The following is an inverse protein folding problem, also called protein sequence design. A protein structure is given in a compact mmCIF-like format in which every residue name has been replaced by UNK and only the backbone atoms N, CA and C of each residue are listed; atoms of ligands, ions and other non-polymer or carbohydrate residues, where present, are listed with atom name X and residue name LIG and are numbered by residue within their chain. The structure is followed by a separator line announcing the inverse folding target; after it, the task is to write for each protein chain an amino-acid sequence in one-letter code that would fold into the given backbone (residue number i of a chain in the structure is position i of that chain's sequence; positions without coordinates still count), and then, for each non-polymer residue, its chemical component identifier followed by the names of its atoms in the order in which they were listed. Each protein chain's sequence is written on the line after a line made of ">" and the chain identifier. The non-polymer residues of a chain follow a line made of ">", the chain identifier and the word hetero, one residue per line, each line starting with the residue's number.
data_IF_402091688847
#
_entry.id   IF_402091688847
#
_cell.length_a   1.000
_cell.length_b   1.000
_cell.length_c   1.000
_cell.angle_alpha   90.00
_cell.angle_beta   90.00
_cell.angle_gamma   90.00
#
_symmetry.space_group_name_H-M   'P 1'
#
loop_
_entity.id
_entity.type
_entity.pdbx_description
1 polymer ?
#
# COMPACT_ATOMS: atom_id res chain seq x y z
N UNK A 1 -7.94 8.44 2.86
CA UNK A 1 -8.33 8.20 1.88
C UNK A 1 -7.41 8.96 0.85
N UNK A 2 -7.18 8.42 -0.28
CA UNK A 2 -6.38 8.87 -0.55
C UNK A 2 -5.26 9.56 -1.00
N UNK A 3 -3.97 9.58 0.05
CA UNK A 3 -3.12 10.39 0.26
C UNK A 3 -2.05 10.59 -1.07
N UNK A 4 -2.04 9.82 -2.01
CA UNK A 4 -1.44 9.67 -3.63
C UNK A 4 -2.12 10.46 -3.86
N UNK A 5 -3.23 10.86 -4.52
CA UNK A 5 -4.05 11.51 -5.33
C UNK A 5 -3.47 12.79 -6.46
N UNK A 6 -2.39 13.36 -6.16
CA UNK A 6 -1.84 14.58 -6.93
C UNK A 6 -0.05 14.17 -6.67
N UNK A 7 0.40 13.17 -6.13
CA UNK A 7 1.64 12.32 -5.94
C UNK A 7 2.64 11.87 -7.42
N UNK A 8 3.42 12.31 -8.06
CA UNK A 8 3.93 11.55 -8.89
C UNK A 8 4.46 10.46 -8.37
N UNK A 9 4.97 9.75 -9.43
CA UNK A 9 5.77 8.11 -9.36
C UNK A 9 6.65 8.39 -7.73
N UNK A 10 7.75 9.11 -8.11
CA UNK A 10 8.60 9.02 -7.23
C UNK A 10 8.51 9.66 -6.00
N UNK A 11 7.52 10.36 -5.54
CA UNK A 11 6.94 10.79 -4.20
C UNK A 11 6.19 10.02 -3.87
N UNK A 12 4.99 9.23 -4.45
CA UNK A 12 4.56 7.84 -3.81
C UNK A 12 5.50 6.97 -3.69
N UNK A 13 6.20 6.74 -4.45
CA UNK A 13 7.62 5.50 -3.66
C UNK A 13 7.92 5.81 -2.68
N UNK A 14 8.47 7.23 -2.32
CA UNK A 14 8.74 7.91 -0.91
C UNK A 14 8.01 7.87 0.61
N UNK A 15 6.80 7.95 0.15
CA UNK A 15 6.09 7.79 0.64
C UNK A 15 5.30 6.10 1.58
N UNK A 16 5.57 5.60 0.44
CA UNK A 16 5.59 3.75 1.18
C UNK A 16 6.68 3.75 1.79
N UNK A 17 7.71 3.93 1.57
CA UNK A 17 8.92 3.44 1.93
C UNK A 17 9.04 4.16 3.57
N UNK A 18 8.10 5.20 3.39
CA UNK A 18 7.92 5.76 5.22
C UNK A 18 7.02 4.77 6.09
N UNK A 19 5.83 4.61 5.04
CA UNK A 19 4.69 3.68 5.83
C UNK A 19 5.57 2.20 6.38
N UNK A 20 6.14 1.46 5.21
CA UNK A 20 7.12 0.53 5.67
C UNK A 20 7.73 0.62 7.10
N UNK A 21 9.17 1.61 7.00
CA UNK A 21 9.43 2.35 7.66
C UNK A 21 8.66 2.27 9.38
N UNK A 22 7.62 3.10 9.25
CA UNK A 22 6.88 3.40 10.62
C UNK A 22 6.17 2.21 10.85
N UNK A 23 5.69 0.92 9.99
CA UNK A 23 5.40 -0.12 10.42
C UNK A 23 6.29 -1.32 11.06
N UNK A 24 7.75 -1.07 10.83
CA UNK A 24 8.19 -2.12 11.29
C UNK A 24 9.11 -1.38 12.33
N UNK A 25 9.53 -0.43 12.61
CA UNK A 25 9.76 0.14 14.09
C UNK A 25 8.78 0.57 14.60
N UNK A 26 7.83 1.09 14.63
CA UNK A 26 6.39 1.47 15.57
C UNK A 26 5.64 0.42 15.44
N UNK A 27 5.68 -0.59 15.09
CA UNK A 27 4.86 -1.65 15.28
C UNK A 27 3.74 -1.07 15.03
N UNK A 28 3.46 -0.53 13.98
CA UNK A 28 1.61 0.44 13.84
C UNK A 28 1.06 -0.21 12.28
N UNK A 29 0.08 -0.54 12.43
CA UNK A 29 -0.53 -1.28 11.43
C UNK A 29 -1.28 0.13 10.26
N UNK A 30 -1.06 0.03 9.04
CA UNK A 30 -1.44 1.51 7.78
C UNK A 30 -2.71 0.31 7.10
N UNK A 31 -3.46 1.23 6.97
CA UNK A 31 -4.69 1.07 5.33
C UNK A 31 -4.78 2.06 4.78
N UNK A 32 -4.34 1.95 4.08
CA UNK A 32 -4.02 2.93 2.65
C UNK A 32 -5.51 2.36 1.89
N UNK A 33 -5.79 3.31 1.35
CA UNK A 33 -7.19 3.43 0.08
C UNK A 33 -6.11 4.13 -1.11
N UNK A 34 -5.95 3.84 -2.28
CA UNK A 34 -5.73 4.33 -3.56
C UNK A 34 -6.34 3.68 -4.63
N UNK A 35 -6.08 4.37 -5.77
CA UNK A 35 -6.81 3.78 -7.10
C UNK A 35 -5.56 3.43 -8.02
N UNK A 36 -4.07 3.91 -7.23
CA UNK A 36 -2.55 3.67 -8.17
C UNK A 36 -2.30 1.98 -7.32
N UNK A 37 -2.19 1.37 -8.39
CA UNK A 37 -1.50 -0.07 -8.34
C UNK A 37 -0.96 -0.44 -8.40
N UNK A 38 0.46 1.04 -8.83
CA UNK A 38 2.29 0.86 -9.08
C UNK A 38 2.29 0.60 -7.21
N UNK A 39 1.71 1.82 -6.40
CA UNK A 39 1.79 1.82 -5.48
C UNK A 39 1.98 0.62 -4.66
N UNK A 40 1.06 -0.63 -4.69
CA UNK A 40 0.91 -1.82 -4.12
C UNK A 40 2.21 -2.62 -4.35
N UNK A 41 2.93 -2.31 -4.32
CA UNK A 41 4.61 -2.78 -5.24
C UNK A 41 5.22 -2.61 -3.90
N UNK A 42 5.41 -3.20 -3.08
CA UNK A 42 5.91 -3.42 -1.81
C UNK A 42 5.03 -3.28 -0.37
N UNK A 43 3.89 -3.20 -0.29
CA UNK A 43 2.86 -3.63 0.63
C UNK A 43 2.48 -4.52 1.07
N UNK A 44 2.49 -5.31 2.24
CA UNK A 44 2.49 -6.83 2.30
C UNK A 44 1.06 -7.51 1.87
N UNK A 45 -0.02 -6.51 2.19
CA UNK A 45 -1.58 -7.25 1.79
C UNK A 45 -1.97 -6.31 0.51
N UNK A 46 -2.59 -6.66 -0.35
CA UNK A 46 -3.30 -5.65 -1.38
C UNK A 46 -4.91 -6.65 -1.19
N UNK A 47 -5.78 -5.54 -0.98
CA UNK A 47 -7.12 -6.18 -1.10
C UNK A 47 -7.91 -5.31 -2.05
N UNK A 48 -8.54 -5.68 -2.91
CA UNK A 48 -9.72 -5.15 -4.00
C UNK A 48 -10.70 -5.21 -3.48
N UNK A 49 -11.46 -3.73 -3.46
CA UNK A 49 -12.67 -3.17 -3.20
C UNK A 49 -13.46 -2.51 -4.82
N UNK A 50 -14.56 -3.66 -4.59
CA UNK A 50 -15.11 -3.09 -6.44
C UNK A 50 -16.95 -3.58 -5.93
N UNK A 51 -17.41 -2.06 -5.81
CA UNK A 51 -18.68 -2.35 -5.74
C UNK A 51 -19.38 -2.68 -4.18
N UNK A 52 -18.58 -1.97 -3.55
CA UNK A 52 -18.49 -2.81 -2.42
C UNK A 52 -18.33 -4.35 -1.56
N UNK A 53 -17.51 -4.54 -2.30
CA UNK A 53 -17.36 -6.34 -2.65
C UNK A 53 -15.60 -6.01 -2.59
N UNK A 54 -15.73 -7.29 -1.61
CA UNK A 54 -13.57 -7.41 -1.62
C UNK A 54 -13.44 -8.45 -2.88
N UNK A 55 -12.73 -8.58 -3.99
CA UNK A 55 -12.60 -9.16 -5.16
C UNK A 55 -11.48 -10.31 -4.67
N UNK A 56 -11.91 -11.45 -5.27
CA UNK A 56 -11.08 -12.59 -5.46
C UNK A 56 -9.48 -12.31 -6.05
N UNK A 57 -9.21 -11.52 -5.99
CA UNK A 57 -8.12 -10.73 -6.89
C UNK A 57 -6.61 -10.06 -5.51
N UNK A 58 -7.53 -10.51 -4.51
CA UNK A 58 -6.41 -9.77 -3.24
C UNK A 58 -5.43 -10.63 -3.44
N UNK A 59 -4.63 -10.28 -3.16
CA UNK A 59 -3.54 -11.35 -2.48
C UNK A 59 -2.41 -10.75 -1.45
N UNK A 60 -1.29 -11.60 -1.06
CA UNK A 60 -0.37 -11.05 0.21
C UNK A 60 1.00 -10.87 -1.19
N UNK A 61 1.92 -9.84 -1.08
CA UNK A 61 3.28 -9.86 -1.41
C UNK A 61 4.01 -10.36 -0.20
N UNK A 62 5.16 -11.02 -1.58
CA UNK A 62 6.03 -11.41 -0.52
C UNK A 62 6.59 -10.50 0.04
N UNK A 63 6.63 -10.53 1.01
CA UNK A 63 7.56 -9.44 1.91
C UNK A 63 9.25 -9.88 1.71
N UNK A 64 9.49 -8.70 0.83
CA UNK A 64 11.41 -8.67 1.04
C UNK A 64 11.64 -8.40 2.36
N UNK A 65 11.92 -9.28 3.23
CA UNK A 65 12.73 -9.26 4.64
C UNK A 65 13.99 -8.74 3.99
N UNK A 66 14.39 -7.70 4.30
CA UNK A 66 15.93 -7.43 3.88
C UNK A 66 16.03 -6.18 5.10
#
# INVERSE_FOLDING_TARGET
>A
DEPTGNLDKKNGENLLDYFRKANTTLNQTFVIATHNAQLTNGLNRVLYLEDGMMQAGSYENQTVSG
#
